data_IF_501977500805
#
_entry.id   IF_501977500805
#
_cell.length_a   1.000
_cell.length_b   1.000
_cell.length_c   1.000
_cell.angle_alpha   90.00
_cell.angle_beta   90.00
_cell.angle_gamma   90.00
#
_symmetry.space_group_name_H-M   'P 1'
#
loop_
_entity.id
_entity.type
_entity.pdbx_description
1 polymer ?
#
# COMPACT_ATOMS: atom_id res chain seq x y z
N UNK A 1 -1.44 -41.80 -5.95
CA UNK A 1 -0.70 -40.67 -6.43
C UNK A 1 -1.83 -39.25 -6.90
N UNK A 2 -2.74 -39.13 -7.90
CA UNK A 2 -3.61 -38.38 -7.65
C UNK A 2 -4.15 -37.46 -6.22
N UNK A 3 -4.49 -38.47 -5.90
CA UNK A 3 -5.35 -37.66 -4.61
C UNK A 3 -4.07 -37.08 -3.32
N UNK A 4 -2.58 -37.73 -3.38
CA UNK A 4 -1.73 -36.73 -2.79
C UNK A 4 -0.84 -35.08 -3.64
N UNK A 5 -1.24 -35.24 -4.73
CA UNK A 5 -0.93 -34.25 -5.73
C UNK A 5 -2.32 -33.23 -5.74
N UNK A 6 -3.68 -33.79 -5.75
CA UNK A 6 -4.70 -32.83 -5.55
C UNK A 6 -4.46 -32.05 -3.90
N UNK A 7 -4.25 -32.73 -2.78
CA UNK A 7 -4.03 -32.29 -1.28
C UNK A 7 -2.87 -31.48 -1.15
N UNK A 8 -1.90 -31.90 -1.60
CA UNK A 8 -0.28 -30.76 -1.72
C UNK A 8 -0.98 -29.33 -2.78
N UNK A 9 -1.52 -29.51 -3.60
CA UNK A 9 -2.23 -28.62 -4.32
C UNK A 9 -3.34 -27.74 -3.60
N UNK A 10 -4.16 -28.45 -2.77
CA UNK A 10 -5.08 -27.46 -2.11
C UNK A 10 -4.45 -26.85 -0.87
N UNK A 11 -3.54 -27.48 -0.08
CA UNK A 11 -2.51 -27.14 0.48
C UNK A 11 -1.86 -25.48 0.67
N UNK A 12 -0.82 -25.69 -0.84
CA UNK A 12 -0.38 -24.69 -1.21
C UNK A 12 -1.27 -23.34 -1.97
N UNK A 13 -2.23 -23.97 -2.49
CA UNK A 13 -3.28 -23.15 -2.54
C UNK A 13 -3.94 -22.07 -1.59
N UNK A 14 -4.12 -22.53 -0.47
CA UNK A 14 -4.61 -22.13 1.23
C UNK A 14 -3.16 -21.52 1.82
N UNK A 15 -2.01 -21.87 1.56
CA UNK A 15 -0.29 -21.14 1.74
C UNK A 15 -0.24 -19.92 1.14
N UNK A 16 -0.41 -19.69 -0.11
CA UNK A 16 -0.29 -18.74 -1.23
C UNK A 16 -1.34 -17.96 -0.87
N UNK A 17 -2.44 -18.03 -0.53
CA UNK A 17 -3.41 -16.56 -0.62
C UNK A 17 -2.88 -15.91 -0.07
N UNK A 18 -2.97 -15.09 -1.12
CA UNK A 18 -2.63 -13.60 -1.07
C UNK A 18 -3.54 -12.76 0.08
N UNK A 19 -4.12 -12.88 1.49
CA UNK A 19 -4.43 -12.76 2.44
C UNK A 19 -3.54 -13.17 3.50
N UNK A 20 -2.36 -13.69 3.00
CA UNK A 20 -1.57 -13.96 3.99
C UNK A 20 -0.26 -13.15 4.11
N UNK A 21 0.34 -12.08 2.72
CA UNK A 21 1.26 -11.84 2.55
C UNK A 21 1.09 -10.53 4.14
N UNK A 22 2.40 -10.19 4.52
CA UNK A 22 2.82 -9.22 5.43
C UNK A 22 2.63 -8.18 4.40
N UNK A 23 1.60 -6.80 4.79
CA UNK A 23 2.09 -5.74 4.34
C UNK A 23 3.30 -4.93 3.81
N UNK A 24 3.46 -4.71 2.88
CA UNK A 24 4.04 -3.90 2.15
C UNK A 24 4.46 -2.48 3.49
N UNK A 25 5.21 -2.45 3.94
CA UNK A 25 5.97 -1.44 5.31
C UNK A 25 6.24 -0.26 4.17
N UNK A 26 7.35 -0.29 3.08
CA UNK A 26 7.61 0.51 2.50
C UNK A 26 6.57 1.31 1.67
N UNK A 27 5.31 0.45 1.03
CA UNK A 27 4.20 1.01 0.47
C UNK A 27 3.60 2.01 1.49
N UNK A 28 3.60 1.37 2.82
CA UNK A 28 3.02 2.14 3.85
C UNK A 28 3.20 3.40 3.92
N UNK A 29 4.73 3.70 3.93
CA UNK A 29 5.44 4.64 4.64
C UNK A 29 5.31 5.41 3.42
N UNK A 30 5.23 5.21 1.61
CA UNK A 30 4.40 5.85 0.89
C UNK A 30 3.31 6.61 0.90
N UNK A 31 2.30 5.49 1.66
CA UNK A 31 1.11 6.72 1.86
C UNK A 31 0.84 7.31 2.61
N UNK A 32 1.84 7.38 4.10
CA UNK A 32 1.86 8.42 5.32
C UNK A 32 2.62 9.46 4.65
N UNK A 33 3.69 9.53 3.51
CA UNK A 33 4.10 10.84 3.44
C UNK A 33 3.50 10.98 2.61
N UNK A 34 2.56 10.69 1.90
CA UNK A 34 1.77 11.26 0.64
C UNK A 34 0.83 12.20 1.90
N UNK A 35 0.13 12.00 2.75
CA UNK A 35 -0.59 12.80 3.36
C UNK A 35 0.07 13.53 4.37
N UNK A 36 0.65 13.52 5.10
CA UNK A 36 1.45 13.63 6.25
C UNK A 36 2.65 14.60 5.98
N UNK A 37 3.97 14.23 4.74
CA UNK A 37 4.92 14.47 4.65
C UNK A 37 4.88 15.77 3.69
N UNK A 38 6.18 16.68 3.76
CA UNK A 38 6.60 17.68 2.46
C UNK A 38 6.73 16.70 1.18
N UNK A 39 6.64 17.32 0.04
CA UNK A 39 6.72 17.01 -1.71
C UNK A 39 8.03 16.38 -1.15
N UNK A 40 8.94 17.52 -0.64
CA UNK A 40 10.25 16.93 -0.77
C UNK A 40 10.58 15.48 -0.11
N UNK A 41 9.86 15.19 1.01
CA UNK A 41 10.11 13.69 1.61
C UNK A 41 9.29 13.04 0.70
N UNK A 42 8.04 13.24 0.79
CA UNK A 42 7.60 12.21 0.17
C UNK A 42 8.01 11.49 -1.54
N UNK A 43 8.58 12.46 -1.95
CA UNK A 43 9.47 12.29 -3.01
C UNK A 43 10.32 11.35 -3.35
N UNK A 44 11.00 11.73 -1.86
CA UNK A 44 12.31 10.56 -1.31
C UNK A 44 11.87 9.26 -1.24
N UNK A 45 10.82 9.14 -0.63
CA UNK A 45 10.05 7.59 -0.36
C UNK A 45 9.74 7.07 -1.60
N UNK A 46 9.17 7.68 -2.66
CA UNK A 46 9.27 7.06 -3.97
C UNK A 46 10.44 6.82 -4.72
N UNK A 47 11.39 6.97 -3.86
CA UNK A 47 13.08 6.36 -5.25
C UNK A 47 13.34 5.34 -4.53
N UNK A 48 12.76 4.67 -3.18
CA UNK A 48 12.78 3.04 -2.77
C UNK A 48 12.18 2.27 -3.80
N UNK A 49 11.05 2.44 -5.01
CA UNK A 49 10.73 1.48 -5.79
C UNK A 49 11.72 1.97 -6.90
N UNK A 50 12.27 3.00 -7.22
CA UNK A 50 12.71 3.04 -8.57
C UNK A 50 12.09 3.34 -9.43
N UNK A 51 10.77 4.18 -9.79
CA UNK A 51 9.64 4.72 -10.56
C UNK A 51 10.24 5.27 -11.96
N UNK A 52 9.92 4.77 -12.89
CA UNK A 52 10.06 6.12 -14.05
C UNK A 52 9.57 7.08 -14.09
N UNK A 53 10.20 8.44 -15.05
CA UNK A 53 9.70 9.03 -14.86
C UNK A 53 8.39 10.04 -15.00
N UNK A 54 7.46 9.05 -15.38
CA UNK A 54 6.38 9.27 -15.86
C UNK A 54 5.42 8.98 -14.46
N UNK A 55 5.51 7.28 -14.14
CA UNK A 55 5.37 7.30 -12.37
C UNK A 55 5.64 8.39 -11.57
N UNK A 56 6.88 9.40 -11.43
CA UNK A 56 7.25 10.17 -10.90
C UNK A 56 6.49 11.08 -11.02
N UNK A 57 6.02 11.92 -12.13
CA UNK A 57 5.51 12.83 -12.13
C UNK A 57 3.99 12.77 -11.83
N UNK A 58 3.24 11.59 -12.24
CA UNK A 58 1.95 11.50 -11.40
C UNK A 58 1.73 11.25 -10.48
N UNK A 59 2.81 10.66 -9.13
CA UNK A 59 2.85 10.90 -7.60
C UNK A 59 2.86 12.21 -7.53
N UNK A 60 3.83 13.25 -8.19
CA UNK A 60 4.03 14.05 -7.36
C UNK A 60 3.16 15.01 -7.71
N UNK A 61 1.94 15.13 -9.00
CA UNK A 61 0.88 15.84 -9.27
C UNK A 61 -0.12 15.19 -8.30
N UNK A 62 -0.35 13.61 -8.00
CA UNK A 62 -1.30 13.21 -6.86
C UNK A 62 -0.78 13.67 -5.48
N UNK A 63 0.31 13.84 -5.02
CA UNK A 63 0.74 15.22 -3.90
C UNK A 63 0.00 16.55 -3.59
N UNK A 64 0.40 17.16 -4.71
CA UNK A 64 -0.24 18.33 -4.30
C UNK A 64 -1.60 18.70 -4.61
N UNK A 65 -2.34 17.57 -5.02
CA UNK A 65 -3.77 17.63 -4.97
C UNK A 65 -4.34 17.11 -3.63
N UNK A 66 -3.61 15.80 -2.91
CA UNK A 66 -3.53 16.18 -1.58
C UNK A 66 -3.39 16.92 -0.52
N UNK A 67 -2.25 17.94 -0.70
CA UNK A 67 -1.88 19.00 -0.01
C UNK A 67 -3.14 20.08 -0.22
N UNK A 68 -3.53 20.19 -1.13
CA UNK A 68 -5.03 20.98 -1.17
C UNK A 68 -6.05 20.60 0.10
N UNK A 69 -5.98 19.44 0.85
CA UNK A 69 -7.25 18.98 1.52
C UNK A 69 -6.84 19.42 2.91
N UNK A 70 -8.51 19.74 3.50
CA UNK A 70 -8.08 20.28 4.89
C UNK A 70 -7.63 19.27 5.84
N UNK A 71 -6.92 19.20 6.82
CA UNK A 71 -6.18 18.64 7.80
C UNK A 71 -7.25 17.49 8.69
N UNK A 72 -8.45 18.12 8.51
CA UNK A 72 -9.27 16.48 9.53
C UNK A 72 -9.87 15.83 7.92
N UNK A 73 -10.00 16.41 6.36
CA UNK A 73 -10.26 15.32 5.73
C UNK A 73 -9.03 14.32 5.64
N UNK A 74 -7.73 14.81 5.55
CA UNK A 74 -6.32 14.10 5.53
C UNK A 74 -6.33 13.00 6.62
N UNK A 75 -6.84 13.52 7.68
CA UNK A 75 -6.76 12.49 9.04
C UNK A 75 -7.73 11.67 8.58
N UNK A 76 -8.89 11.78 8.68
CA UNK A 76 -10.20 11.03 8.19
C UNK A 76 -9.78 9.62 7.21
N UNK A 77 -8.83 10.08 6.62
CA UNK A 77 -8.53 9.21 5.38
C UNK A 77 -7.77 8.02 5.49
N UNK A 78 -7.14 8.77 6.58
CA UNK A 78 -5.23 7.76 7.27
C UNK A 78 -6.27 6.98 8.16
N UNK A 79 -7.07 7.23 9.14
CA UNK A 79 -8.03 6.41 9.68
C UNK A 79 -8.51 5.20 9.48
N UNK A 80 -9.32 5.63 7.91
CA UNK A 80 -10.13 5.20 7.11
C UNK A 80 -9.29 3.85 6.81
N UNK A 81 -8.05 4.00 6.18
CA UNK A 81 -6.55 3.54 5.51
C UNK A 81 -6.27 2.05 6.58
N UNK A 82 -6.32 2.88 8.01
CA UNK A 82 -5.62 2.11 9.02
C UNK A 82 -7.01 0.77 9.13
N UNK A 83 -8.22 0.95 9.20
CA UNK A 83 -9.55 0.04 9.55
C UNK A 83 -9.21 -0.56 8.82
N UNK A 84 -9.10 -0.64 7.35
CA UNK A 84 -9.13 -1.54 6.36
C UNK A 84 -7.57 -2.88 6.12
N UNK A 85 -6.91 -1.49 6.44
CA UNK A 85 -5.57 -2.60 6.99
C UNK A 85 -5.97 -3.54 7.90
N UNK A 86 -6.73 -3.29 9.00
CA UNK A 86 -6.78 -3.72 9.76
C UNK A 86 -7.99 -4.95 9.86
N UNK A 87 -8.94 -5.15 8.65
CA UNK A 87 -10.18 -5.66 8.40
C UNK A 87 -9.99 -7.16 8.37
N UNK A 88 -10.72 -8.19 8.31
CA UNK A 88 -10.37 -9.40 7.88
C UNK A 88 -10.49 -9.90 6.51
N UNK A 89 -10.59 -8.62 5.63
CA UNK A 89 -10.53 -8.97 4.17
C UNK A 89 -9.02 -8.74 3.93
N UNK A 90 -8.06 -7.97 4.64
CA UNK A 90 -6.63 -7.42 4.48
C UNK A 90 -5.68 -8.14 5.48
N UNK A 91 -6.16 -9.28 6.19
CA UNK A 91 -5.40 -9.90 7.79
C UNK A 91 -5.57 -11.23 6.98
#
# INVERSE_FOLDING_TARGET
MKLAVILALVTLALYCSPASAEICKNFLNVIKALFLDTPSSYQATLEFFNPDADMKDAMIQLKSLVDTLPSNTTENILKFTGAVIKSPECA
#
